data_IF_462982050554
#
_entry.id   IF_462982050554
#
_cell.length_a   1.000
_cell.length_b   1.000
_cell.length_c   1.000
_cell.angle_alpha   90.00
_cell.angle_beta   90.00
_cell.angle_gamma   90.00
#
_symmetry.space_group_name_H-M   'P 1'
#
loop_
_entity.id
_entity.type
_entity.pdbx_description
1 polymer ?
#
# COMPACT_ATOMS: atom_id res chain seq x y z
N UNK A 1 -24.68 9.26 -0.52
CA UNK A 1 -24.06 8.48 -1.97
C UNK A 1 -23.14 7.50 -0.81
N UNK A 2 -23.57 6.14 -0.98
CA UNK A 2 -22.72 5.37 -0.11
C UNK A 2 -21.25 4.94 -0.63
N UNK A 3 -20.06 5.38 -0.13
CA UNK A 3 -18.67 5.10 -0.60
C UNK A 3 -18.23 3.39 -1.53
N UNK A 4 -19.41 2.70 -0.84
CA UNK A 4 -19.06 1.56 -0.78
C UNK A 4 -20.02 0.73 -1.98
N UNK A 5 -19.10 0.16 -2.88
CA UNK A 5 -20.02 -0.87 -3.57
C UNK A 5 -19.20 -1.86 -3.98
N UNK A 6 -19.86 -3.07 -4.58
CA UNK A 6 -19.55 -4.30 -4.89
C UNK A 6 -18.37 -4.36 -6.04
N UNK A 7 -16.42 -4.63 -5.80
CA UNK A 7 -15.58 -4.33 -6.40
C UNK A 7 -16.33 -6.09 -7.44
N UNK A 8 -16.33 -5.28 -8.47
CA UNK A 8 -16.35 -6.11 -9.69
C UNK A 8 -15.41 -7.00 -10.43
N UNK A 9 -14.12 -6.86 -9.42
CA UNK A 9 -12.90 -7.55 -9.75
C UNK A 9 -12.49 -8.22 -8.82
N UNK A 10 -11.97 -8.87 -8.52
CA UNK A 10 -10.98 -10.20 -7.44
C UNK A 10 -9.60 -9.46 -7.45
N UNK A 11 -9.00 -9.04 -6.27
CA UNK A 11 -7.59 -8.36 -6.13
C UNK A 11 -6.70 -9.02 -7.18
N UNK A 12 -6.63 -10.39 -7.38
CA UNK A 12 -5.83 -11.22 -8.84
C UNK A 12 -5.95 -10.55 -10.03
N UNK A 13 -7.39 -10.67 -10.22
CA UNK A 13 -7.61 -9.45 -11.63
C UNK A 13 -7.14 -8.36 -11.56
N UNK A 14 -7.36 -7.45 -11.08
CA UNK A 14 -6.87 -6.08 -10.77
C UNK A 14 -5.17 -5.90 -10.98
N UNK A 15 -4.52 -6.90 -10.36
CA UNK A 15 -2.78 -7.39 -10.11
C UNK A 15 -2.55 -7.38 -11.41
N UNK A 16 -3.24 -8.45 -12.58
CA UNK A 16 -3.36 -8.69 -14.02
C UNK A 16 -3.42 -7.63 -14.81
N UNK A 17 -4.35 -6.38 -14.70
CA UNK A 17 -4.78 -5.33 -15.57
C UNK A 17 -4.01 -3.52 -15.14
N UNK A 18 -3.66 -3.95 -14.07
CA UNK A 18 -3.04 -3.18 -12.93
C UNK A 18 -1.62 -2.84 -12.96
N UNK A 19 -1.06 -1.88 -12.91
CA UNK A 19 0.65 -1.70 -12.38
C UNK A 19 0.96 -1.19 -11.14
N UNK A 20 0.00 -0.20 -11.27
CA UNK A 20 0.70 0.75 -9.81
C UNK A 20 -0.33 0.31 -8.82
N UNK A 21 -0.18 0.10 -7.50
CA UNK A 21 -0.92 -0.52 -6.40
C UNK A 21 -0.51 0.80 -4.96
N UNK A 22 -1.42 1.25 -4.42
CA UNK A 22 -1.28 2.09 -3.36
C UNK A 22 -1.87 1.35 -2.25
N UNK A 23 -0.72 1.00 -1.27
CA UNK A 23 -1.44 0.01 -0.56
C UNK A 23 -1.46 1.20 1.45
N UNK A 24 -2.64 1.13 1.80
CA UNK A 24 -2.69 2.21 3.15
C UNK A 24 -2.92 1.31 4.25
N UNK A 25 -3.10 1.54 5.06
CA UNK A 25 -3.56 0.65 6.45
C UNK A 25 -3.19 1.43 8.02
N UNK A 26 -3.95 1.88 8.80
CA UNK A 26 -3.19 1.60 10.27
C UNK A 26 -2.42 0.55 10.69
N UNK A 27 -1.77 0.97 12.22
CA UNK A 27 -0.67 0.18 12.60
C UNK A 27 -0.96 -1.19 12.79
N UNK A 28 -0.75 -2.32 12.29
CA UNK A 28 -1.35 -3.31 13.02
C UNK A 28 -2.38 -4.27 11.87
N UNK A 29 -2.56 -3.39 11.01
CA UNK A 29 -2.75 -3.93 9.47
C UNK A 29 -2.56 -4.94 8.69
N UNK A 30 -1.41 -5.22 9.31
CA UNK A 30 -0.49 -6.11 8.67
C UNK A 30 0.02 -5.43 7.02
N UNK A 31 -0.32 -4.62 6.73
CA UNK A 31 0.00 -4.00 5.63
C UNK A 31 1.41 -4.57 5.17
N UNK A 32 2.46 -4.15 5.40
CA UNK A 32 3.85 -3.96 5.18
C UNK A 32 3.99 -5.17 4.57
N UNK A 33 3.72 -6.30 5.73
CA UNK A 33 3.83 -8.11 4.83
C UNK A 33 3.47 -8.55 3.74
N UNK A 34 1.92 -7.91 3.90
CA UNK A 34 0.78 -8.09 2.77
C UNK A 34 1.65 -7.04 1.56
N UNK A 35 2.36 -6.22 1.67
CA UNK A 35 2.89 -5.80 0.53
C UNK A 35 3.67 -6.75 -0.33
N UNK A 36 5.02 -6.92 1.06
CA UNK A 36 5.95 -7.75 0.06
C UNK A 36 5.74 -8.69 -0.40
N UNK A 37 4.34 -9.54 0.39
CA UNK A 37 3.85 -10.90 -0.46
C UNK A 37 3.68 -10.72 -1.80
N UNK A 38 3.08 -9.39 -2.05
CA UNK A 38 2.38 -9.53 -3.45
C UNK A 38 3.56 -8.59 -4.10
N UNK A 39 4.65 -8.14 -3.87
CA UNK A 39 5.42 -7.60 -4.46
C UNK A 39 5.96 -9.02 -5.46
N UNK A 40 7.01 -9.60 -4.25
CA UNK A 40 7.33 -11.31 -4.90
C UNK A 40 6.21 -11.59 -5.48
N UNK A 41 5.00 -12.14 -5.58
CA UNK A 41 3.88 -13.02 -6.31
C UNK A 41 3.90 -12.26 -8.04
N UNK A 42 3.73 -10.56 -7.73
CA UNK A 42 3.90 -10.23 -8.68
C UNK A 42 5.26 -10.58 -9.38
N UNK A 43 6.14 -10.02 -9.50
CA UNK A 43 7.57 -10.55 -9.69
C UNK A 43 7.45 -11.60 -10.47
N UNK A 44 6.84 -13.09 -9.63
CA UNK A 44 6.94 -14.00 -9.86
C UNK A 44 6.53 -14.83 -11.69
N UNK A 45 5.34 -13.96 -11.20
CA UNK A 45 3.94 -14.04 -12.00
C UNK A 45 4.58 -13.62 -13.29
N UNK A 46 4.85 -12.41 -13.40
CA UNK A 46 5.13 -11.80 -14.48
C UNK A 46 6.44 -11.48 -15.01
N UNK A 47 7.55 -11.65 -14.07
CA UNK A 47 8.55 -12.09 -14.71
C UNK A 47 8.97 -10.71 -15.13
N UNK A 48 8.50 -9.81 -14.45
CA UNK A 48 8.46 -7.89 -14.68
C UNK A 48 9.36 -7.56 -13.59
N UNK A 49 9.94 -6.45 -13.51
CA UNK A 49 10.62 -5.83 -12.30
C UNK A 49 9.52 -4.89 -11.33
N UNK A 50 9.33 -5.12 -10.23
CA UNK A 50 8.65 -4.57 -9.24
C UNK A 50 9.54 -3.47 -8.58
N UNK A 51 9.08 -2.40 -8.17
CA UNK A 51 9.46 -1.42 -7.77
C UNK A 51 8.20 -1.10 -7.03
N UNK A 52 9.20 -1.41 -5.06
CA UNK A 52 8.61 -1.26 -3.64
C UNK A 52 8.66 -0.18 -3.16
N UNK A 53 8.12 0.81 -2.81
CA UNK A 53 8.83 2.17 -1.56
C UNK A 53 7.85 2.03 -0.49
N UNK A 54 8.95 1.94 0.04
CA UNK A 54 8.75 2.21 1.51
C UNK A 54 8.64 3.38 2.20
N UNK A 55 7.27 3.88 2.17
CA UNK A 55 6.70 5.12 2.41
C UNK A 55 6.46 5.35 4.14
N UNK A 56 6.15 4.24 4.65
CA UNK A 56 6.08 4.70 6.18
C UNK A 56 7.32 5.24 7.04
N UNK A 57 6.79 6.66 7.02
CA UNK A 57 8.21 7.05 8.16
C UNK A 57 7.67 7.03 9.93
N UNK A 58 7.02 6.48 10.06
CA UNK A 58 6.62 6.35 11.51
C UNK A 58 6.74 5.10 11.94
N UNK A 59 7.27 4.01 10.98
CA UNK A 59 7.61 2.54 11.15
C UNK A 59 8.53 2.07 10.31
N UNK A 60 9.89 2.27 9.71
CA UNK A 60 10.40 1.86 8.98
C UNK A 60 10.34 0.18 8.89
N UNK A 61 10.06 0.00 7.85
CA UNK A 61 10.06 -1.61 7.58
C UNK A 61 11.46 -2.37 7.74
N UNK A 62 11.87 -2.25 9.30
CA UNK A 62 13.42 -2.95 9.24
C UNK A 62 12.98 -4.54 8.12
N UNK A 63 12.33 -5.32 8.08
CA UNK A 63 12.30 -7.04 7.25
C UNK A 63 12.57 -6.25 6.07
N UNK A 64 11.90 -5.16 5.89
CA UNK A 64 12.16 -5.28 4.25
C UNK A 64 13.86 -4.82 3.38
N UNK A 65 13.60 -3.53 4.18
CA UNK A 65 15.17 -2.99 4.38
C UNK A 65 16.36 -4.62 4.70
N UNK A 66 16.65 -4.72 5.83
CA UNK A 66 17.28 -6.01 6.37
C UNK A 66 17.48 -7.09 4.81
N UNK A 67 16.24 -7.62 4.25
CA UNK A 67 15.95 -8.43 3.65
C UNK A 67 16.27 -8.03 2.10
N UNK A 68 16.36 -6.60 1.53
CA UNK A 68 16.59 -5.63 0.36
C UNK A 68 17.72 -6.67 -0.57
N UNK A 69 18.62 -7.45 -0.13
CA UNK A 69 19.44 -8.28 -1.68
C UNK A 69 18.80 -9.64 -1.92
N UNK A 70 18.14 -9.87 -1.19
CA UNK A 70 16.89 -11.27 -1.21
C UNK A 70 15.60 -11.00 -1.93
N UNK A 71 15.26 -10.01 -1.87
CA UNK A 71 14.02 -9.45 -2.54
C UNK A 71 14.30 -8.85 -4.34
N UNK A 72 15.80 -8.38 -4.16
CA UNK A 72 16.18 -8.08 -5.66
C UNK A 72 16.59 -8.81 -6.79
N UNK A 73 17.02 -10.14 -5.56
CA UNK A 73 17.48 -11.27 -6.51
C UNK A 73 15.60 -12.44 -7.05
N UNK A 74 14.67 -12.10 -6.43
CA UNK A 74 13.44 -12.13 -6.40
C UNK A 74 12.05 -11.16 -7.77
N UNK A 75 13.13 -10.19 -8.64
CA UNK A 75 12.75 -9.26 -9.36
C UNK A 75 12.03 -8.13 -8.52
N UNK A 76 12.45 -7.84 -7.04
CA UNK A 76 11.37 -6.82 -6.42
C UNK A 76 12.75 -5.94 -5.99
N UNK A 77 12.58 -4.73 -6.31
CA UNK A 77 13.75 -3.93 -5.78
C UNK A 77 12.79 -2.47 -4.72
N UNK A 78 13.40 -2.46 -3.79
CA UNK A 78 12.92 -2.10 -2.11
C UNK A 78 13.81 -0.43 -2.31
N UNK A 79 12.80 0.47 -2.04
CA UNK A 79 13.62 1.75 -2.38
C UNK A 79 12.72 2.70 -0.92
N UNK A 80 13.47 2.63 -0.64
CA UNK A 80 13.16 3.63 0.69
C UNK A 80 14.25 5.07 0.94
N UNK A 81 14.35 5.72 1.40
CA UNK A 81 15.03 6.68 2.11
C UNK A 81 15.33 6.93 3.78
N UNK A 82 16.54 7.23 4.26
CA UNK A 82 17.40 7.18 5.10
C UNK A 82 16.83 8.62 5.88
N UNK A 83 15.60 8.45 7.10
CA UNK A 83 16.04 10.21 7.61
C UNK A 83 16.72 10.60 7.83
N UNK A 84 17.51 11.46 7.40
CA UNK A 84 18.45 11.96 8.27
C UNK A 84 18.08 13.44 8.94
N UNK A 85 17.46 13.27 10.42
CA UNK A 85 16.69 14.51 10.80
C UNK A 85 15.30 14.73 10.51
N UNK A 86 14.80 14.64 11.54
CA UNK A 86 13.22 14.84 11.44
C UNK A 86 12.43 15.59 10.83
N UNK A 87 12.96 15.49 9.22
CA UNK A 87 12.53 16.29 8.33
C UNK A 87 12.13 15.35 7.32
N UNK A 88 10.96 15.60 7.03
CA UNK A 88 10.20 14.72 5.84
C UNK A 88 10.49 14.88 4.54
N UNK A 89 11.31 14.09 4.12
CA UNK A 89 11.94 14.11 3.18
C UNK A 89 11.16 12.74 1.68
N UNK A 90 10.89 13.78 0.47
CA UNK A 90 10.00 12.58 -0.54
C UNK A 90 11.10 11.48 -1.02
N UNK A 91 10.66 10.05 -0.60
CA UNK A 91 11.29 9.58 -1.06
C UNK A 91 11.70 9.44 -3.07
N UNK A 92 12.51 9.36 -3.40
CA UNK A 92 13.07 9.53 -5.39
C UNK A 92 12.37 9.14 -6.29
N UNK A 93 12.04 9.27 -7.48
CA UNK A 93 11.81 7.98 -8.19
C UNK A 93 9.80 7.35 -8.20
N UNK A 94 9.31 7.59 -6.88
CA UNK A 94 8.32 7.40 -7.37
C UNK A 94 7.22 7.98 -8.45
N UNK A 95 7.59 9.32 -8.60
CA UNK A 95 6.66 9.49 -10.31
C UNK A 95 7.48 9.01 -11.34
N UNK A 96 8.86 8.56 -11.20
CA UNK A 96 9.29 7.78 -12.62
C UNK A 96 9.03 6.63 -12.52
N UNK A 97 8.35 5.61 -11.57
CA UNK A 97 8.20 4.23 -11.85
C UNK A 97 7.17 4.27 -11.83
N UNK A 98 5.44 4.99 -11.39
CA UNK A 98 4.27 5.10 -12.09
C UNK A 98 3.82 5.58 -13.19
N UNK A 99 4.81 6.11 -14.04
CA UNK A 99 4.87 5.97 -15.10
C UNK A 99 5.71 4.82 -15.99
N UNK A 100 6.45 4.17 -15.53
CA UNK A 100 7.59 3.51 -16.14
C UNK A 100 6.48 1.86 -16.62
N UNK A 101 6.97 1.23 -17.31
CA UNK A 101 6.47 -0.53 -17.65
C UNK A 101 6.56 -1.28 -16.40
N UNK A 102 7.24 -1.03 -15.24
CA UNK A 102 7.14 -1.11 -14.12
C UNK A 102 5.82 -1.73 -12.96
N UNK A 103 5.84 -2.57 -12.73
CA UNK A 103 4.82 -2.83 -11.64
C UNK A 103 5.70 -1.28 -10.38
N UNK A 104 4.87 -0.52 -9.75
CA UNK A 104 4.63 0.55 -8.92
C UNK A 104 4.11 -0.14 -7.20
N UNK A 105 4.74 -0.53 -6.21
CA UNK A 105 3.88 -0.67 -5.49
C UNK A 105 4.18 0.70 -4.01
N UNK A 106 2.80 1.46 -3.34
CA UNK A 106 3.91 2.55 -2.35
C UNK A 106 3.01 1.36 -1.27
N UNK A 107 4.17 1.56 -0.34
CA UNK A 107 3.61 1.02 1.23
C UNK A 107 3.92 2.47 1.82
N UNK A 108 2.48 2.57 2.34
CA UNK A 108 2.28 4.01 2.92
C UNK A 108 2.00 3.94 4.22
N UNK A 109 2.34 4.53 5.10
CA UNK A 109 2.08 4.36 6.69
C UNK A 109 0.71 4.67 6.96
N UNK A 110 0.11 4.27 7.76
CA UNK A 110 -0.69 4.73 8.85
C UNK A 110 -0.92 5.78 9.06
N UNK A 111 -2.62 6.63 8.96
CA UNK A 111 -3.15 8.06 9.19
C UNK A 111 -2.52 9.06 8.31
N UNK A 112 -3.09 10.53 8.75
CA UNK A 112 -3.49 11.46 7.87
C UNK A 112 -2.22 11.85 6.81
N UNK A 113 -1.44 12.41 7.90
CA UNK A 113 -0.33 12.22 7.48
C UNK A 113 0.47 11.50 6.25
N UNK A 114 0.46 10.40 6.62
CA UNK A 114 0.85 9.60 5.49
C UNK A 114 0.06 9.70 4.19
N UNK A 115 -0.91 9.60 4.16
CA UNK A 115 -2.41 9.90 3.44
C UNK A 115 -1.88 11.36 2.49
N UNK A 116 -1.83 11.83 3.06
CA UNK A 116 -1.25 13.63 2.45
C UNK A 116 -0.29 13.53 1.87
N UNK A 117 0.78 12.91 2.25
CA UNK A 117 2.11 12.85 1.24
C UNK A 117 1.67 11.70 -0.33
N UNK A 118 0.73 11.13 0.09
CA UNK A 118 0.54 10.36 -1.36
C UNK A 118 -0.48 10.94 -2.12
N UNK A 119 -0.91 11.95 -1.58
CA UNK A 119 -1.87 13.28 -2.04
C UNK A 119 -0.73 14.14 -3.47
N UNK A 120 0.67 13.99 -3.07
CA UNK A 120 1.39 14.70 -3.87
C UNK A 120 1.67 13.79 -5.28
N UNK A 121 0.84 12.52 -5.65
CA UNK A 121 0.86 12.04 -6.85
C UNK A 121 -0.46 11.46 -7.19
N UNK A 122 -1.56 12.47 -6.23
CA UNK A 122 -2.44 12.12 -7.15
C UNK A 122 -3.26 12.19 -8.59
N UNK A 123 -2.53 13.08 -9.52
CA UNK A 123 -2.15 13.56 -10.72
C UNK A 123 -2.58 12.08 -11.53
N UNK A 124 -1.73 11.22 -10.66
CA UNK A 124 -1.27 9.67 -11.32
C UNK A 124 -1.88 8.69 -10.68
N UNK A 125 -2.48 8.43 -9.58
CA UNK A 125 -2.88 7.58 -8.71
C UNK A 125 -4.23 7.90 -8.56
N UNK A 126 -4.91 8.55 -9.61
CA UNK A 126 -6.26 8.65 -10.35
C UNK A 126 -6.64 7.66 -11.58
N UNK A 127 -5.42 7.95 -12.07
CA UNK A 127 -5.65 7.15 -13.29
C UNK A 127 -5.94 5.83 -13.34
N UNK A 128 -6.44 5.25 -14.34
CA UNK A 128 -7.26 3.80 -14.55
C UNK A 128 -6.53 2.59 -13.94
N UNK A 129 -4.84 2.80 -14.28
CA UNK A 129 -4.00 2.24 -14.02
C UNK A 129 -3.22 2.13 -12.56
N UNK A 130 -3.52 3.00 -11.29
CA UNK A 130 -3.74 2.64 -10.44
C UNK A 130 -4.75 2.02 -9.59
N UNK A 131 -4.50 1.32 -8.33
CA UNK A 131 -5.16 1.08 -7.57
C UNK A 131 -5.27 1.52 -6.03
N UNK A 132 -5.67 2.17 -5.39
CA UNK A 132 -5.69 2.19 -4.00
C UNK A 132 -6.55 1.29 -3.47
N UNK A 133 -5.30 0.58 -2.33
CA UNK A 133 -6.22 -0.56 -1.39
C UNK A 133 -5.74 -0.03 0.25
N UNK A 134 -7.30 0.18 0.75
CA UNK A 134 -7.22 0.55 2.51
C UNK A 134 -6.95 -1.13 3.13
N UNK A 135 -6.03 -1.76 3.37
CA UNK A 135 -6.03 -2.62 4.54
C UNK A 135 -6.71 -2.62 5.45
N UNK A 136 -7.67 -3.18 5.89
CA UNK A 136 -8.18 -3.42 7.32
C UNK A 136 -8.61 -5.10 7.92
N UNK A 137 -8.23 -4.63 9.10
CA UNK A 137 -7.26 -5.85 10.29
C UNK A 137 -8.73 -5.38 11.33
N UNK A 138 -9.37 -6.33 11.15
CA UNK A 138 -10.83 -6.28 11.47
C UNK A 138 -10.53 -6.17 13.65
N UNK A 139 -9.54 -7.18 14.20
CA UNK A 139 -8.78 -7.35 15.04
C UNK A 139 -8.57 -6.08 15.91
N UNK A 140 -8.25 -4.69 15.53
CA UNK A 140 -7.63 -3.50 15.77
C UNK A 140 -8.83 -2.45 16.41
N UNK A 141 -8.28 -2.21 17.22
CA UNK A 141 -9.53 -0.94 18.01
C UNK A 141 -9.88 -0.02 16.66
N UNK A 142 -9.16 0.66 15.82
CA UNK A 142 -9.71 1.57 15.48
C UNK A 142 -10.34 0.98 13.99
N UNK A 143 -11.13 0.10 14.20
CA UNK A 143 -11.66 -0.89 13.07
C UNK A 143 -12.77 -1.77 13.30
N UNK A 144 -13.34 -0.87 15.02
CA UNK A 144 -14.49 -1.97 15.95
C UNK A 144 -15.94 -1.28 15.27
N UNK A 145 -16.52 -0.93 14.23
CA UNK A 145 -17.00 -0.33 13.38
C UNK A 145 -17.07 0.03 12.17
N UNK A 146 -17.91 -0.60 11.18
CA UNK A 146 -18.39 -0.25 9.96
C UNK A 146 -18.03 1.57 9.77
N UNK A 147 -18.68 2.50 10.64
CA UNK A 147 -18.73 3.57 11.26
C UNK A 147 -17.14 4.34 11.06
N UNK A 148 -16.29 3.58 11.83
CA UNK A 148 -14.82 4.20 12.26
C UNK A 148 -14.10 3.56 11.21
N UNK A 149 -14.46 2.59 10.55
CA UNK A 149 -13.65 2.38 9.20
C UNK A 149 -14.20 3.01 7.76
N UNK A 150 -15.64 3.70 7.67
CA UNK A 150 -15.56 4.33 6.63
C UNK A 150 -15.74 6.18 6.88
N UNK A 151 -15.37 6.49 8.28
CA UNK A 151 -14.64 7.77 8.79
C UNK A 151 -13.09 7.89 8.22
N UNK A 152 -12.44 6.69 8.47
CA UNK A 152 -10.93 6.36 8.25
C UNK A 152 -10.81 6.82 6.58
N UNK A 153 -11.61 6.42 5.99
CA UNK A 153 -11.77 5.74 4.47
C UNK A 153 -11.68 7.38 3.83
N UNK A 154 -12.95 7.87 4.42
CA UNK A 154 -12.85 9.15 3.79
C UNK A 154 -12.01 10.77 4.33
N UNK A 155 -11.27 10.67 4.98
CA UNK A 155 -9.97 10.71 5.49
C UNK A 155 -8.90 10.70 4.62
N UNK A 156 -8.67 9.37 5.04
CA UNK A 156 -7.49 8.88 3.42
C UNK A 156 -8.22 9.52 2.28
N UNK A 157 -9.02 9.25 1.46
CA UNK A 157 -9.71 9.95 0.18
C UNK A 157 -9.33 11.26 0.23
N UNK A 158 -9.80 11.83 0.86
CA UNK A 158 -10.04 13.59 1.04
C UNK A 158 -8.47 13.83 0.38
N UNK A 159 -7.63 13.17 1.86
CA UNK A 159 -6.21 13.46 2.02
C UNK A 159 -5.04 12.86 0.80
N UNK A 160 -5.66 12.25 -0.25
CA UNK A 160 -5.13 11.99 -1.88
C UNK A 160 -5.57 12.16 -2.76
N UNK A 161 -6.82 12.88 -2.56
CA UNK A 161 -7.56 13.39 -3.19
C UNK A 161 -8.11 12.62 -4.47
N UNK A 162 -8.50 11.79 -4.12
CA UNK A 162 -8.96 10.13 -4.65
C UNK A 162 -10.58 10.18 -4.26
N UNK A 163 -11.04 9.66 -5.49
CA UNK A 163 -12.73 8.99 -5.51
C UNK A 163 -12.88 8.10 -4.69
N UNK A 164 -12.83 7.24 -5.12
CA UNK A 164 -12.66 5.42 -4.96
C UNK A 164 -11.37 5.14 -4.00
N UNK A 165 -11.81 3.47 -3.35
CA UNK A 165 -10.75 3.06 -2.34
C UNK A 165 -11.23 1.91 -2.66
N UNK A 166 -10.38 0.56 -2.93
CA UNK A 166 -10.73 -1.05 -2.81
C UNK A 166 -10.60 -1.08 -1.26
N UNK A 167 -11.05 -1.96 -1.03
CA UNK A 167 -10.73 -2.04 0.94
C UNK A 167 -10.38 -3.80 0.75
N UNK A 168 -9.58 -4.20 1.47
CA UNK A 168 -8.83 -5.63 1.52
C UNK A 168 -8.78 -5.80 2.71
N UNK A 169 -9.96 -6.87 3.03
CA UNK A 169 -9.63 -7.49 4.74
C UNK A 169 -8.34 -8.53 5.30
N UNK A 170 -7.88 -7.81 6.27
CA UNK A 170 -6.53 -8.60 6.60
C UNK A 170 -6.58 -9.18 8.11
N UNK A 171 -7.56 -9.97 8.34
CA UNK A 171 -8.01 -10.60 9.55
C UNK A 171 -6.56 -11.14 10.35
N UNK A 172 -6.14 -10.72 11.21
CA UNK A 172 -4.95 -11.22 11.84
C UNK A 172 -4.67 -10.71 13.11
N UNK A 173 -4.21 -11.50 13.70
CA UNK A 173 -3.63 -11.38 15.72
C UNK A 173 -2.08 -11.89 15.32
N UNK A 174 -1.17 -12.05 14.23
CA UNK A 174 0.29 -12.07 14.48
C UNK A 174 0.36 -13.23 14.33
N UNK A 175 1.43 -14.10 15.53
CA UNK A 175 1.17 -15.17 15.40
C UNK A 175 0.19 -16.15 16.70
N UNK A 176 -0.73 -15.06 16.97
CA UNK A 176 -2.01 -15.87 16.90
C UNK A 176 -2.90 -16.08 16.09
N UNK A 177 -3.01 -16.04 15.04
CA UNK A 177 -3.63 -16.51 13.86
C UNK A 177 -3.87 -17.40 13.46
N UNK A 178 -5.17 -18.33 13.70
CA UNK A 178 -5.22 -19.81 12.99
C UNK A 178 -6.27 -19.74 11.93
N UNK A 179 -5.83 -20.27 10.81
CA UNK A 179 -6.76 -20.44 9.82
C UNK A 179 -7.50 -21.65 10.19
N UNK A 180 -8.82 -21.45 10.39
CA UNK A 180 -9.91 -22.97 11.06
C UNK A 180 -10.98 -22.63 10.19
#
# INVERSE_FOLDING_TARGET
MGLFYEADKTFEQLMDEKKNFVFIGEAGSGKSELVLNIAVKLAAKTGRQVDLFDLDQTKPLYRSRDMQQDFAKRGVNIIYQEQYLDAPVMVGGVRVSLISDHYTLLDIGGGHQAAKFAGAYSDLLSKDDAVPVYIVNPYRPWTKSVDAIDGTMRHILGSMRLDHIYILGNPNLGYATSFN
#
